data_IF_611526236849
#
_entry.id   IF_611526236849
#
_cell.length_a   1.000
_cell.length_b   1.000
_cell.length_c   1.000
_cell.angle_alpha   90.00
_cell.angle_beta   90.00
_cell.angle_gamma   90.00
#
_symmetry.space_group_name_H-M   'P 1'
#
loop_
_entity.id
_entity.type
_entity.pdbx_description
1 polymer ?
#
# COMPACT_ATOMS: atom_id res chain seq x y z
N UNK A 1 10.88 20.56 25.56
CA UNK A 1 10.03 21.62 25.77
C UNK A 1 8.38 21.20 26.77
N UNK A 2 8.33 21.63 27.65
CA UNK A 2 7.71 21.28 28.15
C UNK A 2 5.93 21.87 27.99
N UNK A 3 5.70 23.22 27.31
CA UNK A 3 4.06 23.16 26.91
C UNK A 3 4.26 24.08 25.57
N UNK A 4 3.13 24.42 24.67
CA UNK A 4 3.35 24.86 23.24
C UNK A 4 1.82 25.06 23.31
N UNK A 5 1.43 26.44 22.93
CA UNK A 5 0.26 27.24 22.96
C UNK A 5 0.16 28.03 21.81
N UNK A 6 -0.73 27.74 20.90
CA UNK A 6 -0.58 28.32 19.58
C UNK A 6 -2.31 28.55 19.36
N UNK A 7 -2.80 30.19 19.25
CA UNK A 7 -4.01 30.39 18.98
C UNK A 7 -3.73 31.40 17.68
N UNK A 8 -5.04 30.94 17.48
CA UNK A 8 -5.34 32.22 15.75
C UNK A 8 -6.73 32.57 15.78
N UNK A 9 -6.37 33.76 15.63
CA UNK A 9 -7.75 34.77 15.26
C UNK A 9 -8.30 35.51 14.29
N UNK A 10 -8.56 35.11 13.66
CA UNK A 10 -9.23 35.55 12.46
C UNK A 10 -10.32 36.23 12.29
N UNK A 11 -10.33 37.48 11.69
CA UNK A 11 -11.40 38.71 12.06
C UNK A 11 -12.79 38.40 11.60
N UNK A 12 -12.92 37.49 11.25
CA UNK A 12 -14.29 37.31 11.26
C UNK A 12 -14.69 35.53 11.62
N UNK A 13 -13.62 34.46 11.73
CA UNK A 13 -13.39 33.34 11.90
C UNK A 13 -13.58 33.13 13.86
N UNK A 14 -13.62 31.76 14.17
CA UNK A 14 -13.97 31.23 15.18
C UNK A 14 -11.97 31.33 15.43
N UNK A 15 -11.44 31.30 16.93
CA UNK A 15 -10.89 31.93 17.23
C UNK A 15 -10.43 29.86 17.71
N UNK A 16 -9.22 29.26 16.91
CA UNK A 16 -8.49 28.10 16.85
C UNK A 16 -7.38 28.25 17.67
N UNK A 17 -7.53 27.04 18.74
CA UNK A 17 -5.98 27.40 19.69
C UNK A 17 -6.00 25.47 19.88
N UNK A 18 -4.37 25.03 20.15
CA UNK A 18 -4.22 23.99 20.09
C UNK A 18 -2.66 23.99 21.12
N UNK A 19 -2.86 22.81 22.27
CA UNK A 19 -2.27 22.98 23.49
C UNK A 19 -1.65 21.82 23.26
N UNK A 20 -0.32 22.26 23.97
CA UNK A 20 0.68 20.77 23.71
C UNK A 20 0.57 20.50 24.95
N UNK A 21 1.12 20.07 25.78
CA UNK A 21 1.78 19.59 27.05
C UNK A 21 2.23 18.27 27.58
N UNK A 22 3.67 18.23 27.96
CA UNK A 22 4.19 17.33 28.51
C UNK A 22 3.45 16.51 29.86
N UNK A 23 3.32 15.48 29.76
CA UNK A 23 2.56 14.87 30.66
C UNK A 23 3.83 13.57 31.42
N UNK A 24 3.18 13.32 32.73
CA UNK A 24 3.99 12.17 32.68
C UNK A 24 4.78 10.58 32.17
N UNK A 25 3.39 10.10 31.50
CA UNK A 25 3.54 9.60 30.34
C UNK A 25 3.14 9.55 28.77
N UNK A 26 3.60 11.01 28.91
CA UNK A 26 3.53 11.24 27.34
C UNK A 26 3.39 12.21 26.80
N UNK A 27 2.47 13.33 25.69
CA UNK A 27 1.98 14.14 25.35
C UNK A 27 0.82 14.40 24.96
N UNK A 28 0.08 15.27 25.60
CA UNK A 28 -1.64 15.40 25.40
C UNK A 28 -1.45 16.86 24.34
N UNK A 29 -2.24 16.54 23.70
CA UNK A 29 -2.29 17.82 22.39
C UNK A 29 -3.82 18.16 22.42
N UNK A 30 -4.70 19.19 22.14
CA UNK A 30 -5.58 19.33 22.63
C UNK A 30 -6.23 20.67 21.50
N UNK A 31 -6.81 20.51 20.60
CA UNK A 31 -7.45 21.36 19.42
C UNK A 31 -9.25 21.44 19.97
N UNK A 32 -9.11 23.11 20.06
CA UNK A 32 -10.23 23.58 20.39
C UNK A 32 -10.64 24.82 19.80
N UNK A 33 -11.94 25.07 19.55
CA UNK A 33 -12.28 25.92 18.95
C UNK A 33 -13.07 26.96 19.37
N UNK A 34 -13.13 28.34 20.12
CA UNK A 34 -13.62 29.63 19.93
C UNK A 34 -14.64 30.71 19.47
N UNK A 35 -16.36 30.52 19.73
CA UNK A 35 -17.17 29.61 20.13
C UNK A 35 -17.41 28.22 19.96
N UNK A 36 -17.00 27.72 20.73
CA UNK A 36 -17.34 26.12 20.42
C UNK A 36 -18.55 25.39 19.09
N UNK A 37 -17.74 24.96 18.39
CA UNK A 37 -18.45 24.52 17.73
C UNK A 37 -19.02 22.77 17.72
N UNK A 38 -19.90 22.30 17.02
CA UNK A 38 -20.06 20.83 17.79
C UNK A 38 -18.53 19.79 17.25
N UNK A 39 -18.70 20.21 16.06
CA UNK A 39 -16.65 19.45 15.63
C UNK A 39 -15.80 20.20 15.83
N UNK A 40 -15.42 21.15 16.78
CA UNK A 40 -14.45 21.84 16.85
C UNK A 40 -13.77 21.70 18.20
N UNK A 41 -13.26 20.61 18.66
CA UNK A 41 -12.84 19.70 19.47
C UNK A 41 -12.40 18.52 19.24
N UNK A 42 -10.90 18.39 19.54
CA UNK A 42 -10.09 17.47 19.14
C UNK A 42 -9.07 17.12 20.35
N UNK A 43 -8.86 16.05 20.81
CA UNK A 43 -7.35 15.71 21.38
C UNK A 43 -7.21 14.63 21.68
N UNK A 44 -5.66 14.06 21.64
CA UNK A 44 -4.61 13.09 21.87
C UNK A 44 -3.96 13.00 22.90
N UNK A 45 -2.96 11.52 22.89
CA UNK A 45 -2.00 11.35 23.83
C UNK A 45 -1.54 10.65 23.31
N UNK A 46 -0.30 11.18 22.99
CA UNK A 46 0.95 10.54 22.36
C UNK A 46 1.74 9.78 23.38
N UNK A 47 2.32 8.19 23.33
CA UNK A 47 2.45 7.89 24.37
C UNK A 47 4.12 7.14 23.76
N UNK A 48 5.08 7.23 24.73
CA UNK A 48 6.31 6.25 24.05
C UNK A 48 6.88 6.90 22.97
N UNK A 49 7.15 5.86 21.57
CA UNK A 49 8.18 6.49 20.44
C UNK A 49 6.77 7.80 19.86
N UNK A 50 5.88 7.61 19.80
CA UNK A 50 4.98 8.68 19.47
C UNK A 50 5.32 9.78 19.65
N UNK A 51 5.43 10.13 21.03
CA UNK A 51 5.70 10.92 21.65
C UNK A 51 7.47 11.40 21.85
N UNK A 52 8.44 10.72 21.51
CA UNK A 52 9.50 10.49 20.92
C UNK A 52 10.09 11.48 19.77
N UNK A 53 8.98 10.80 18.55
CA UNK A 53 8.98 11.20 17.12
C UNK A 53 8.38 12.45 16.70
N UNK A 54 7.10 12.74 17.79
CA UNK A 54 6.74 13.92 17.77
C UNK A 54 7.24 15.37 18.18
N UNK A 55 8.54 14.90 19.45
CA UNK A 55 9.49 15.75 19.74
C UNK A 55 10.42 16.15 18.82
N UNK A 56 10.73 15.12 17.76
CA UNK A 56 11.99 15.44 17.42
C UNK A 56 11.39 16.14 16.17
N UNK A 57 10.36 15.62 15.54
CA UNK A 57 9.45 16.83 14.38
C UNK A 57 9.26 17.87 14.88
N UNK A 58 9.03 18.52 16.18
CA UNK A 58 8.96 19.59 16.46
C UNK A 58 10.19 20.53 17.07
N UNK A 59 11.41 19.59 17.41
CA UNK A 59 12.39 20.56 17.72
C UNK A 59 12.88 20.69 16.61
N UNK A 60 12.55 20.34 15.01
CA UNK A 60 13.07 20.27 13.88
C UNK A 60 12.78 21.84 13.32
N UNK A 61 11.38 22.32 13.98
CA UNK A 61 11.21 23.62 13.54
C UNK A 61 11.92 25.35 14.43
N UNK A 62 12.52 24.47 15.71
CA UNK A 62 13.71 25.32 15.90
C UNK A 62 12.57 26.33 16.62
N UNK A 63 12.03 26.35 17.20
CA UNK A 63 10.72 27.46 17.63
C UNK A 63 11.34 28.82 18.47
N UNK A 64 12.17 28.13 19.34
CA UNK A 64 12.69 29.78 19.99
C UNK A 64 13.65 30.35 19.39
N UNK A 65 14.27 30.42 18.29
CA UNK A 65 14.79 30.83 17.25
C UNK A 65 14.06 32.26 16.53
N UNK A 66 12.71 31.67 16.28
CA UNK A 66 11.88 32.55 16.08
C UNK A 66 11.43 33.89 16.40
N UNK A 67 11.29 35.00 15.51
CA UNK A 67 11.56 36.21 16.51
C UNK A 67 9.90 36.81 16.78
N UNK A 68 10.16 37.70 18.23
CA UNK A 68 8.80 38.10 18.96
C UNK A 68 7.95 38.35 18.06
N UNK A 69 8.24 39.27 17.25
CA UNK A 69 7.08 39.81 16.34
C UNK A 69 6.91 39.79 15.22
N UNK A 70 5.97 39.75 13.98
CA UNK A 70 5.94 39.57 12.78
C UNK A 70 4.99 40.06 12.27
N UNK A 71 5.21 41.29 11.35
CA UNK A 71 4.11 42.69 11.02
C UNK A 71 4.79 42.47 10.15
N UNK A 72 3.12 42.51 9.27
CA UNK A 72 3.03 42.61 7.69
C UNK A 72 3.46 44.28 7.11
N UNK A 73 3.79 44.30 5.91
CA UNK A 73 4.50 45.52 5.58
C UNK A 73 3.75 46.06 4.74
N UNK A 74 2.21 45.83 4.85
CA UNK A 74 0.98 46.36 4.63
C UNK A 74 -0.34 46.28 5.88
N UNK A 75 -1.24 47.14 6.11
CA UNK A 75 -1.98 46.77 6.49
C UNK A 75 -3.29 45.71 6.14
N UNK A 76 -3.32 44.68 6.63
CA UNK A 76 -4.54 43.59 5.79
C UNK A 76 -5.97 43.66 7.11
N UNK A 77 -7.10 44.30 6.08
CA UNK A 77 -7.85 44.12 7.53
C UNK A 77 -8.62 43.10 6.74
N UNK A 78 -8.53 41.93 6.41
CA UNK A 78 -9.36 40.54 6.50
C UNK A 78 -7.99 39.49 7.22
N UNK A 79 -7.33 39.50 8.19
CA UNK A 79 -6.33 38.78 8.17
C UNK A 79 -6.26 37.50 9.13
N UNK A 80 -5.41 37.09 9.43
CA UNK A 80 -5.16 36.09 10.92
C UNK A 80 -4.37 36.02 11.59
N UNK A 81 -4.50 36.94 12.95
CA UNK A 81 -4.01 36.75 13.39
C UNK A 81 -3.49 36.13 14.81
N UNK A 82 -2.15 35.61 14.69
CA UNK A 82 -1.31 34.48 15.91
C UNK A 82 -0.58 34.61 16.81
N UNK A 83 -0.76 34.02 17.40
CA UNK A 83 0.45 34.15 18.65
C UNK A 83 0.23 32.24 19.31
N UNK A 84 1.80 32.46 19.36
CA UNK A 84 2.16 31.16 19.89
C UNK A 84 3.03 31.17 21.08
N UNK A 85 3.19 30.56 22.36
CA UNK A 85 3.83 30.51 23.34
C UNK A 85 4.35 29.17 23.47
N UNK A 86 5.58 29.02 24.16
CA UNK A 86 6.11 28.18 23.83
C UNK A 86 7.08 28.31 24.97
N UNK A 87 6.54 27.03 26.25
CA UNK A 87 7.62 27.13 27.45
C UNK A 87 8.51 26.00 27.38
N UNK A 88 9.91 26.11 27.68
CA UNK A 88 11.14 25.34 27.60
C UNK A 88 11.21 24.17 28.30
N UNK A 89 12.17 23.76 28.63
CA UNK A 89 12.86 22.44 30.03
C UNK A 89 13.15 23.25 31.23
N UNK A 90 13.05 24.91 31.47
CA UNK A 90 14.13 25.27 32.53
C UNK A 90 12.80 26.03 32.64
N UNK A 91 11.69 25.88 32.04
CA UNK A 91 10.47 26.69 32.34
C UNK A 91 10.52 27.73 31.98
N UNK A 92 11.45 28.49 31.17
CA UNK A 92 11.04 29.59 30.10
C UNK A 92 10.04 29.55 29.18
N UNK A 93 9.48 30.94 29.08
CA UNK A 93 8.33 30.75 28.43
C UNK A 93 8.75 32.13 27.42
N UNK A 94 8.41 31.94 25.70
CA UNK A 94 9.06 32.62 25.07
C UNK A 94 7.24 32.56 24.03
N UNK A 95 6.82 34.15 23.77
CA UNK A 95 6.05 34.34 22.69
C UNK A 95 6.55 34.93 21.80
N UNK A 96 5.70 34.45 20.69
CA UNK A 96 5.59 34.99 19.29
C UNK A 96 4.75 35.46 19.31
N UNK A 97 4.34 36.47 18.60
CA UNK A 97 3.21 36.97 17.58
C UNK A 97 3.14 37.35 16.05
N UNK A 98 2.06 37.37 15.64
CA UNK A 98 2.11 38.02 14.26
C UNK A 98 0.66 38.48 13.36
N UNK A 99 0.78 39.25 12.71
CA UNK A 99 -0.32 39.47 11.88
C UNK A 99 0.03 39.63 10.34
N UNK A 100 -1.00 38.27 9.50
CA UNK A 100 -0.52 38.18 8.45
C UNK A 100 0.71 38.00 7.86
N UNK A 101 1.52 37.80 8.95
CA UNK A 101 3.10 37.78 8.82
C UNK A 101 2.98 36.42 9.54
N UNK A 102 4.13 35.55 9.01
CA UNK A 102 4.51 34.49 9.50
C UNK A 102 5.75 33.78 9.29
N UNK A 103 6.41 32.86 10.34
CA UNK A 103 7.73 32.39 10.61
C UNK A 103 7.74 31.70 9.47
N UNK A 104 9.26 31.42 8.54
CA UNK A 104 9.37 30.01 7.66
C UNK A 104 8.78 28.89 8.52
N UNK A 105 8.17 27.66 7.71
CA UNK A 105 7.51 26.91 8.82
C UNK A 105 6.58 27.31 9.41
N UNK A 106 6.16 28.14 9.57
CA UNK A 106 5.02 28.44 10.21
C UNK A 106 3.85 27.42 9.77
N UNK A 107 3.51 27.09 8.09
CA UNK A 107 2.56 26.18 8.19
C UNK A 107 2.78 23.98 7.87
N UNK A 108 4.47 24.37 8.61
CA UNK A 108 4.39 23.22 8.74
C UNK A 108 3.96 22.35 10.47
N UNK A 109 4.69 23.80 11.58
CA UNK A 109 3.90 23.95 12.66
C UNK A 109 2.10 23.33 12.29
N UNK A 110 1.56 24.16 11.66
CA UNK A 110 0.05 23.64 11.90
C UNK A 110 -0.29 22.52 11.29
N UNK A 111 0.43 22.10 10.24
CA UNK A 111 -0.08 20.68 9.71
C UNK A 111 0.62 19.69 10.57
N UNK A 112 1.49 19.73 11.45
CA UNK A 112 2.24 18.78 12.45
C UNK A 112 1.28 19.12 13.60
N UNK A 113 0.76 20.22 13.99
CA UNK A 113 -0.38 19.99 15.33
C UNK A 113 -1.49 19.57 15.02
N UNK A 114 -2.17 19.40 13.74
CA UNK A 114 -3.42 19.35 13.32
C UNK A 114 -3.36 17.39 13.10
N UNK A 115 -1.86 17.09 12.26
CA UNK A 115 -1.98 15.48 12.31
C UNK A 115 -1.81 15.00 13.56
N UNK A 116 -0.85 14.97 14.64
CA UNK A 116 -0.71 15.27 15.60
C UNK A 116 -1.90 14.76 16.98
N UNK A 117 -3.13 15.73 16.72
CA UNK A 117 -4.12 15.46 17.32
C UNK A 117 -5.12 14.95 16.83
N UNK A 118 -5.24 14.84 15.31
CA UNK A 118 -6.06 14.28 14.64
C UNK A 118 -5.42 12.58 14.47
N UNK A 119 -4.70 12.06 14.89
CA UNK A 119 -3.27 10.89 14.29
C UNK A 119 -4.25 9.93 14.45
N UNK A 120 -4.51 8.91 13.21
CA UNK A 120 -5.17 8.03 13.30
C UNK A 120 -4.89 6.66 14.64
N UNK A 121 -6.09 5.92 15.25
CA UNK A 121 -5.83 5.22 16.57
C UNK A 121 -4.76 5.49 17.85
N UNK A 122 -4.54 7.12 17.87
CA UNK A 122 -3.79 7.64 18.32
C UNK A 122 -2.54 7.53 18.27
N UNK A 123 -1.90 7.09 16.92
CA UNK A 123 -0.43 7.12 16.75
C UNK A 123 0.27 7.55 15.87
N UNK A 124 1.21 8.56 16.06
CA UNK A 124 1.85 9.70 15.32
C UNK A 124 2.56 8.91 14.81
N UNK A 125 3.31 7.67 14.64
CA UNK A 125 4.22 6.63 13.33
C UNK A 125 3.56 6.65 12.53
N UNK A 126 4.05 6.08 11.61
CA UNK A 126 2.83 5.80 10.50
C UNK A 126 2.66 4.19 10.74
N UNK A 127 1.50 3.44 10.26
CA UNK A 127 1.88 2.23 10.94
C UNK A 127 2.81 1.47 9.78
N UNK A 128 3.37 0.15 10.44
CA UNK A 128 4.18 -0.96 9.89
C UNK A 128 3.65 -1.73 9.13
N UNK A 129 2.13 -2.72 9.22
CA UNK A 129 1.89 -3.43 8.96
C UNK A 129 0.37 -3.56 8.93
N UNK A 130 -0.14 -4.05 8.12
CA UNK A 130 -1.87 -4.39 7.60
C UNK A 130 -2.03 -5.90 7.45
N UNK A 131 -3.32 -6.30 8.07
CA UNK A 131 -3.90 -7.63 7.93
C UNK A 131 -5.20 -7.62 7.79
N UNK A 132 -5.76 -7.98 6.19
CA UNK A 132 -6.89 -7.46 6.24
C UNK A 132 -7.47 -9.18 6.21
N UNK A 133 -8.44 -9.12 7.05
CA UNK A 133 -9.37 -10.49 6.82
C UNK A 133 -10.86 -10.29 6.29
N UNK A 134 -11.31 -10.84 5.21
CA UNK A 134 -13.09 -10.94 4.72
C UNK A 134 -13.60 -12.48 5.16
N UNK A 135 -14.05 -13.08 6.62
CA UNK A 135 -14.58 -14.04 6.99
C UNK A 135 -16.36 -14.20 6.71
N UNK A 136 -16.42 -15.66 6.50
CA UNK A 136 -17.87 -16.13 6.03
C UNK A 136 -18.09 -17.30 6.96
N UNK A 137 -19.23 -16.99 7.33
CA UNK A 137 -19.63 -18.11 8.17
C UNK A 137 -20.76 -18.75 7.95
N UNK A 138 -21.23 -20.12 7.58
CA UNK A 138 -22.59 -21.06 7.64
C UNK A 138 -22.83 -21.13 9.04
N UNK A 139 -24.47 -21.15 8.73
CA UNK A 139 -25.25 -21.62 9.40
C UNK A 139 -25.82 -23.21 9.52
N UNK A 140 -25.11 -23.82 10.39
CA UNK A 140 -25.13 -25.40 10.36
C UNK A 140 -26.61 -25.97 11.30
N UNK A 141 -27.57 -26.30 10.23
CA UNK A 141 -28.99 -26.37 10.25
C UNK A 141 -28.72 -27.73 10.68
N UNK A 142 -28.28 -28.74 11.74
CA UNK A 142 -28.39 -29.74 11.93
C UNK A 142 -30.15 -30.34 11.76
N UNK A 143 -30.02 -31.22 11.52
CA UNK A 143 -31.46 -31.98 11.58
C UNK A 143 -31.54 -32.30 13.18
N UNK A 144 -33.25 -31.83 13.67
CA UNK A 144 -33.53 -31.84 15.06
C UNK A 144 -33.76 -33.06 15.67
N UNK A 145 -32.07 -33.21 16.23
CA UNK A 145 -32.56 -34.33 17.19
C UNK A 145 -33.98 -33.69 18.40
N UNK A 146 -34.29 -34.42 18.51
CA UNK A 146 -35.85 -34.13 19.70
C UNK A 146 -35.70 -33.92 21.06
N UNK A 147 -35.15 -32.37 21.50
CA UNK A 147 -35.12 -32.14 22.36
C UNK A 147 -35.43 -30.92 22.48
N UNK A 148 -35.81 -30.17 23.70
CA UNK A 148 -36.32 -28.07 23.64
C UNK A 148 -35.20 -28.08 24.00
N UNK A 149 -34.79 -27.16 23.23
CA UNK A 149 -33.45 -26.14 23.31
C UNK A 149 -32.10 -26.65 22.58
N UNK A 150 -31.48 -26.03 21.56
CA UNK A 150 -30.56 -24.88 21.28
C UNK A 150 -29.69 -25.91 19.85
N UNK A 151 -30.34 -25.86 18.78
CA UNK A 151 -29.29 -26.00 17.59
C UNK A 151 -28.96 -24.33 17.21
N UNK A 152 -27.11 -24.32 16.53
CA UNK A 152 -26.87 -22.85 15.84
C UNK A 152 -25.31 -22.76 16.49
N UNK A 153 -24.10 -23.94 16.13
CA UNK A 153 -23.03 -23.28 16.49
C UNK A 153 -22.71 -22.88 14.71
N UNK A 154 -22.26 -21.83 14.21
CA UNK A 154 -21.40 -21.01 13.41
C UNK A 154 -20.64 -21.86 12.88
N UNK A 155 -20.21 -22.25 11.99
CA UNK A 155 -18.71 -22.70 11.24
C UNK A 155 -18.01 -21.64 10.27
N UNK A 156 -17.13 -21.21 10.47
CA UNK A 156 -16.19 -20.91 9.41
C UNK A 156 -16.47 -21.84 8.13
N UNK A 157 -16.47 -21.12 6.99
CA UNK A 157 -17.05 -21.21 5.70
C UNK A 157 -15.56 -20.90 4.54
N UNK A 158 -15.51 -19.63 4.98
CA UNK A 158 -14.05 -19.52 4.03
C UNK A 158 -13.33 -18.14 4.97
N UNK A 159 -12.35 -18.07 4.96
CA UNK A 159 -11.55 -16.76 5.17
C UNK A 159 -10.73 -16.39 3.95
N UNK A 160 -10.47 -15.14 4.03
CA UNK A 160 -9.18 -14.71 2.92
C UNK A 160 -8.64 -13.39 3.78
N UNK A 161 -7.50 -13.63 3.63
CA UNK A 161 -6.46 -12.89 4.26
C UNK A 161 -5.09 -12.51 3.46
N UNK A 162 -5.10 -11.33 3.50
CA UNK A 162 -4.06 -10.16 3.19
C UNK A 162 -3.13 -9.75 4.21
N UNK A 163 -1.97 -10.19 4.34
CA UNK A 163 -0.86 -9.59 5.41
C UNK A 163 0.15 -8.86 4.43
N UNK A 164 0.30 -7.63 4.64
CA UNK A 164 1.09 -6.70 4.35
C UNK A 164 1.95 -6.26 5.25
N UNK A 165 3.41 -6.16 5.35
CA UNK A 165 4.51 -6.22 5.78
C UNK A 165 5.55 -5.68 5.57
N UNK A 166 5.43 -4.26 4.87
CA UNK A 166 6.45 -3.47 4.09
C UNK A 166 7.84 -3.66 4.83
N UNK A 167 7.99 -3.79 6.10
CA UNK A 167 8.96 -4.13 7.45
C UNK A 167 9.64 -5.17 7.04
N UNK A 168 9.20 -6.04 6.83
CA UNK A 168 9.90 -7.37 6.10
C UNK A 168 9.72 -8.07 5.05
N UNK A 169 9.62 -6.50 4.09
CA UNK A 169 9.37 -7.26 2.98
C UNK A 169 8.41 -8.28 2.56
N UNK A 170 7.46 -8.15 3.10
CA UNK A 170 6.80 -9.57 3.44
C UNK A 170 5.11 -9.09 2.56
N UNK A 171 4.47 -9.98 1.77
CA UNK A 171 2.95 -10.15 1.63
C UNK A 171 2.58 -11.39 1.48
N UNK A 172 1.70 -11.95 2.51
CA UNK A 172 1.29 -13.25 2.47
C UNK A 172 -0.64 -12.91 2.02
N UNK A 173 -1.03 -13.97 1.22
CA UNK A 173 -2.42 -14.06 0.61
C UNK A 173 -2.76 -15.57 0.78
N UNK A 174 -3.61 -15.44 1.69
CA UNK A 174 -4.06 -17.06 2.66
C UNK A 174 -5.76 -17.25 2.47
N UNK A 175 -5.99 -18.21 1.86
CA UNK A 175 -7.23 -18.56 1.85
C UNK A 175 -8.05 -19.51 2.65
N UNK A 176 -8.45 -19.97 3.52
CA UNK A 176 -8.78 -20.82 4.09
C UNK A 176 -10.24 -20.99 4.42
N UNK A 177 -10.80 -22.53 3.61
CA UNK A 177 -12.14 -23.23 3.23
C UNK A 177 -12.17 -24.53 4.19
N UNK A 178 -13.70 -24.13 4.88
CA UNK A 178 -14.42 -25.18 5.07
C UNK A 178 -14.07 -26.76 4.02
N UNK A 179 -13.37 -27.73 4.84
CA UNK A 179 -13.63 -29.16 4.14
C UNK A 179 -14.43 -29.48 3.09
N UNK A 180 -14.29 -29.78 1.35
CA UNK A 180 -13.25 -30.87 1.26
C UNK A 180 -12.10 -29.84 0.44
N UNK A 181 -12.30 -28.40 0.30
CA UNK A 181 -11.56 -27.01 -0.26
C UNK A 181 -9.99 -27.20 0.85
N UNK A 182 -8.54 -27.43 -0.13
CA UNK A 182 -7.59 -26.89 0.42
C UNK A 182 -7.66 -25.06 0.79
N UNK A 183 -6.85 -25.45 1.98
CA UNK A 183 -6.17 -24.04 2.23
C UNK A 183 -5.11 -23.94 1.07
N UNK A 184 -5.24 -22.17 1.17
CA UNK A 184 -3.99 -21.89 -0.29
C UNK A 184 -3.03 -20.71 0.38
N UNK A 185 -1.78 -20.79 0.72
CA UNK A 185 -0.91 -19.93 0.88
C UNK A 185 0.19 -19.28 0.17
N UNK A 186 0.47 -17.96 -0.36
CA UNK A 186 1.41 -17.60 -1.12
C UNK A 186 1.97 -16.16 -0.49
N UNK A 187 3.44 -16.46 -0.30
CA UNK A 187 4.34 -15.65 -0.11
C UNK A 187 4.93 -15.20 -1.03
N UNK A 188 5.21 -13.79 -0.57
CA UNK A 188 5.80 -12.57 -1.24
C UNK A 188 6.89 -11.68 -0.71
N UNK A 189 8.22 -11.69 -1.53
CA UNK A 189 9.32 -10.93 -0.74
C UNK A 189 10.38 -9.95 -1.63
N UNK A 190 9.54 -9.50 -2.87
CA UNK A 190 9.74 -8.14 -3.77
C UNK A 190 9.92 -6.66 -2.99
N UNK A 191 11.03 -5.93 -2.85
CA UNK A 191 10.85 -5.05 -1.68
C UNK A 191 10.27 -3.86 -2.40
N UNK A 192 10.44 -3.47 -3.53
CA UNK A 192 9.75 -2.39 -4.02
C UNK A 192 8.45 -3.02 -4.78
N UNK A 193 7.92 -3.84 -4.99
CA UNK A 193 6.70 -4.25 -4.87
C UNK A 193 5.90 -4.15 -3.72
N UNK A 194 6.30 -4.82 -2.76
CA UNK A 194 5.98 -4.57 -1.34
C UNK A 194 5.72 -3.08 -1.10
N UNK A 195 6.56 -2.27 -0.93
CA UNK A 195 6.60 -0.80 -0.69
C UNK A 195 5.58 -0.09 -1.62
N UNK A 196 5.01 -0.36 -2.55
CA UNK A 196 4.22 0.01 -3.68
C UNK A 196 2.71 -0.13 -3.32
N UNK A 197 2.60 -1.76 -2.90
CA UNK A 197 1.79 -1.81 -2.27
C UNK A 197 1.14 -1.38 -1.06
N UNK A 198 2.05 -1.44 -0.14
CA UNK A 198 1.92 -0.61 1.23
C UNK A 198 1.59 0.58 1.05
N UNK A 199 2.13 1.63 0.26
CA UNK A 199 1.34 2.74 0.05
C UNK A 199 -0.35 3.01 -0.68
N UNK A 200 -0.49 2.28 -1.49
CA UNK A 200 -1.56 1.85 -1.63
C UNK A 200 -2.36 1.71 -0.80
N UNK A 201 -2.15 0.59 -0.14
CA UNK A 201 -2.96 0.07 1.33
C UNK A 201 -2.72 1.37 2.22
N UNK A 202 -2.10 2.08 2.45
CA UNK A 202 -2.01 3.20 3.63
C UNK A 202 -2.77 4.10 3.16
N UNK A 203 -2.98 4.45 1.75
CA UNK A 203 -4.15 5.51 1.23
C UNK A 203 -5.31 4.98 1.33
N UNK A 204 -5.59 3.55 0.78
CA UNK A 204 -6.63 3.29 1.27
C UNK A 204 -7.66 3.61 2.57
N UNK A 205 -6.68 3.28 3.57
CA UNK A 205 -7.09 3.22 4.71
C UNK A 205 -7.23 4.39 5.21
N UNK A 206 -6.29 5.43 4.89
CA UNK A 206 -6.78 6.63 4.86
C UNK A 206 -7.89 7.58 4.64
N UNK A 207 -8.47 6.98 4.14
CA UNK A 207 -9.91 7.26 3.63
C UNK A 207 -11.19 6.55 4.25
N UNK A 208 -10.77 6.19 5.19
CA UNK A 208 -12.04 6.03 6.32
C UNK A 208 -11.82 6.61 7.51
N UNK A 209 -10.77 7.51 7.34
CA UNK A 209 -10.55 8.46 8.75
C UNK A 209 -10.33 8.17 9.73
N UNK A 210 -11.13 8.63 10.77
CA UNK A 210 -10.52 8.39 12.55
C UNK A 210 -10.71 6.92 12.67
N UNK A 211 -9.30 6.11 12.35
CA UNK A 211 -9.14 4.76 12.96
C UNK A 211 -9.55 4.22 14.87
N UNK A 212 -10.75 3.47 14.72
CA UNK A 212 -11.18 3.29 16.02
C UNK A 212 -11.36 2.07 16.56
N UNK A 213 -10.79 0.83 17.16
CA UNK A 213 -11.08 0.02 17.45
C UNK A 213 -12.59 -0.75 17.89
N UNK A 214 -12.99 -1.53 16.75
CA UNK A 214 -14.46 -1.55 16.59
C UNK A 214 -14.67 -3.08 16.54
N UNK A 215 -14.96 -4.27 17.23
CA UNK A 215 -15.28 -4.97 17.45
C UNK A 215 -16.99 -5.27 16.82
N UNK A 216 -16.95 -6.55 16.38
CA UNK A 216 -18.80 -7.25 16.11
C UNK A 216 -19.51 -7.75 17.47
N UNK A 217 -21.04 -7.45 17.69
CA UNK A 217 -21.02 -7.73 18.93
C UNK A 217 -21.31 -9.15 18.85
N UNK A 218 -20.59 -10.41 19.78
CA UNK A 218 -20.57 -11.57 19.89
C UNK A 218 -22.16 -12.35 20.11
N UNK A 219 -23.06 -11.33 20.77
CA UNK A 219 -24.52 -11.57 20.84
C UNK A 219 -25.23 -11.74 19.48
N UNK A 220 -24.58 -10.75 18.55
CA UNK A 220 -25.58 -10.58 17.10
C UNK A 220 -24.51 -10.85 15.62
N UNK A 221 -24.12 -12.13 15.92
CA UNK A 221 -22.70 -12.39 14.51
C UNK A 221 -23.47 -11.56 13.57
N UNK A 222 -22.85 -11.35 12.65
CA UNK A 222 -23.05 -11.38 11.45
C UNK A 222 -22.62 -12.52 10.34
N UNK A 223 -23.81 -12.69 9.18
CA UNK A 223 -23.09 -14.03 8.56
C UNK A 223 -21.61 -13.60 7.65
N UNK A 224 -21.25 -12.33 7.60
CA UNK A 224 -19.67 -12.23 6.93
C UNK A 224 -18.94 -10.92 7.95
N UNK A 225 -18.09 -11.16 7.75
CA UNK A 225 -16.72 -9.91 8.57
C UNK A 225 -16.07 -9.28 7.96
N UNK A 226 -16.21 -8.09 7.47
CA UNK A 226 -14.81 -7.36 7.26
C UNK A 226 -13.81 -7.29 8.72
N UNK A 227 -12.52 -7.07 8.57
CA UNK A 227 -11.69 -6.68 9.47
C UNK A 227 -10.23 -6.26 9.23
N UNK A 228 -9.73 -5.75 9.88
CA UNK A 228 -9.02 -4.85 9.45
C UNK A 228 -7.89 -4.69 10.62
N UNK A 229 -6.68 -5.09 10.62
CA UNK A 229 -5.96 -5.10 11.66
C UNK A 229 -4.89 -3.90 11.36
N UNK A 230 -4.28 -3.27 12.31
CA UNK A 230 -2.88 -2.04 11.71
C UNK A 230 -2.65 -2.08 12.62
N UNK A 231 -1.33 -2.36 12.50
CA UNK A 231 0.34 -2.66 13.15
C UNK A 231 0.75 -1.53 13.20
N UNK A 232 1.50 -0.64 14.33
CA UNK A 232 2.36 0.35 14.55
C UNK A 232 3.20 -0.24 14.50
N UNK A 233 4.59 0.52 14.69
CA UNK A 233 6.18 0.32 15.38
C UNK A 233 5.51 -0.56 16.64
N UNK A 234 5.09 0.55 17.55
CA UNK A 234 4.52 0.36 18.84
C UNK A 234 3.29 0.54 19.86
N UNK A 235 2.70 0.39 20.52
CA UNK A 235 1.36 -0.10 20.82
C UNK A 235 0.59 -0.98 20.61
N UNK A 236 -0.34 -0.49 21.01
CA UNK A 236 -1.60 -1.74 20.60
C UNK A 236 -1.66 -1.47 19.44
N UNK A 237 -1.96 -2.85 18.36
CA UNK A 237 -2.81 -2.72 16.67
C UNK A 237 -4.00 -2.10 17.30
N UNK A 238 -4.71 -0.93 15.76
CA UNK A 238 -6.07 -1.04 16.13
C UNK A 238 -6.61 -2.08 15.07
N UNK A 239 -7.70 -2.76 15.74
CA UNK A 239 -8.84 -3.48 15.31
C UNK A 239 -10.03 -3.25 14.96
N UNK A 240 -10.46 -3.18 13.58
CA UNK A 240 -11.77 -2.34 13.05
C UNK A 240 -12.39 -3.89 12.66
N UNK A 241 -13.73 -4.59 13.30
CA UNK A 241 -14.83 -5.30 12.74
C UNK A 241 -16.00 -5.20 12.67
N UNK A 242 -16.46 -5.19 11.17
CA UNK A 242 -17.75 -4.99 10.94
C UNK A 242 -18.60 -6.17 10.08
N UNK A 243 -19.80 -5.95 10.24
CA UNK A 243 -20.48 -6.61 9.47
C UNK A 243 -20.37 -6.61 7.92
N UNK A 244 -19.93 -6.87 7.21
CA UNK A 244 -19.22 -6.87 5.68
C UNK A 244 -20.84 -6.87 4.85
N UNK A 245 -22.07 -7.01 4.87
CA UNK A 245 -23.01 -6.73 4.32
C UNK A 245 -23.71 -5.40 4.03
N UNK A 246 -23.63 -4.53 5.55
CA UNK A 246 -24.19 -3.48 5.99
C UNK A 246 -23.09 -2.41 5.94
N UNK A 247 -21.78 -2.33 6.31
CA UNK A 247 -20.38 -1.37 6.15
C UNK A 247 -20.48 -1.15 4.56
N UNK A 248 -20.50 0.53 4.56
CA UNK A 248 -20.17 0.74 2.83
C UNK A 248 -18.39 0.80 2.86
N UNK A 249 -18.07 1.66 3.46
CA UNK A 249 -16.74 2.48 3.28
C UNK A 249 -15.49 0.90 3.45
N UNK A 250 -16.02 0.12 4.45
CA UNK A 250 -14.97 -1.16 4.71
C UNK A 250 -14.96 -1.74 3.53
N UNK A 251 -16.31 -1.81 2.87
CA UNK A 251 -16.39 -2.37 1.45
C UNK A 251 -15.46 -1.88 0.65
N UNK A 252 -16.08 -0.64 0.47
CA UNK A 252 -14.74 0.28 -0.59
C UNK A 252 -13.47 -0.18 -0.76
N UNK A 253 -13.17 -0.27 0.76
CA UNK A 253 -11.56 -0.26 1.15
C UNK A 253 -10.98 -1.89 0.50
N UNK A 254 -12.41 -2.40 0.93
CA UNK A 254 -11.60 -3.87 0.32
C UNK A 254 -11.87 -3.86 -0.60
N UNK A 255 -12.64 -3.57 -1.71
CA UNK A 255 -12.35 -3.48 -3.07
C UNK A 255 -11.03 -3.07 -3.79
N UNK A 256 -10.94 -1.47 -2.90
CA UNK A 256 -9.39 -1.08 -3.36
C UNK A 256 -8.28 -2.15 -3.16
N UNK A 257 -8.25 -2.45 -2.15
CA UNK A 257 -7.22 -3.03 -1.65
C UNK A 257 -7.23 -4.58 -2.69
N UNK A 258 -8.34 -5.20 -2.62
CA UNK A 258 -8.30 -6.42 -4.03
C UNK A 258 -8.19 -6.12 -4.67
N UNK A 259 -7.96 -4.65 -5.77
CA UNK A 259 -7.52 -4.43 -6.68
C UNK A 259 -6.16 -4.08 -6.70
N UNK A 260 -5.51 -3.76 -5.76
CA UNK A 260 -3.89 -3.51 -5.91
C UNK A 260 -3.05 -4.44 -5.42
N UNK A 261 -3.40 -5.96 -4.53
CA UNK A 261 -3.30 -6.85 -4.41
C UNK A 261 -3.25 -7.73 -6.00
N UNK A 262 -4.06 -7.77 -7.05
CA UNK A 262 -4.21 -8.45 -8.04
C UNK A 262 -3.03 -7.82 -8.61
N UNK A 263 -3.35 -6.17 -8.68
CA UNK A 263 -2.50 -5.74 -9.67
C UNK A 263 -0.83 -6.21 -9.32
N UNK A 264 -0.40 -6.11 -7.82
CA UNK A 264 0.62 -6.81 -7.54
C UNK A 264 0.94 -7.96 -7.80
N UNK A 265 0.39 -8.97 -8.00
CA UNK A 265 0.38 -10.48 -8.45
C UNK A 265 0.99 -10.11 -9.25
N UNK A 266 -0.30 -9.44 -10.88
CA UNK A 266 0.28 -9.87 -11.95
C UNK A 266 0.94 -8.77 -12.06
N UNK A 267 1.86 -8.19 -11.68
CA UNK A 267 3.26 -7.32 -11.58
C UNK A 267 4.32 -8.09 -11.11
N UNK A 268 4.65 -9.16 -10.02
CA UNK A 268 5.30 -9.98 -9.37
C UNK A 268 5.11 -11.26 -10.65
N UNK A 269 4.38 -11.69 -11.35
CA UNK A 269 4.04 -12.75 -12.34
C UNK A 269 5.07 -12.54 -13.05
N UNK A 270 4.78 -11.41 -13.62
CA UNK A 270 6.20 -10.83 -14.92
C UNK A 270 7.24 -10.52 -14.14
N UNK A 271 7.25 -10.08 -13.24
CA UNK A 271 8.97 -9.84 -12.99
C UNK A 271 9.52 -11.33 -12.87
N UNK A 272 9.20 -12.42 -12.59
CA UNK A 272 8.83 -14.33 -12.51
C UNK A 272 9.54 -14.69 -13.74
N UNK A 273 8.61 -13.91 -14.50
CA UNK A 273 8.51 -14.74 -16.33
C UNK A 273 10.03 -14.32 -16.75
N UNK A 274 9.98 -12.69 -16.53
CA UNK A 274 11.28 -11.65 -16.99
C UNK A 274 12.80 -12.80 -16.46
N UNK A 275 12.76 -12.55 -15.06
CA UNK A 275 13.47 -13.26 -14.38
C UNK A 275 14.10 -14.56 -14.83
N UNK A 276 12.91 -15.54 -14.83
CA UNK A 276 13.05 -16.93 -15.60
C UNK A 276 13.65 -16.78 -16.96
N UNK A 277 13.04 -15.50 -17.84
CA UNK A 277 13.87 -16.05 -19.27
C UNK A 277 15.18 -15.11 -19.32
N UNK A 278 15.92 -14.61 -18.14
CA UNK A 278 16.91 -14.23 -17.64
C UNK A 278 17.86 -15.01 -16.98
N UNK A 279 17.77 -15.48 -15.83
CA UNK A 279 18.50 -16.01 -15.29
C UNK A 279 17.77 -17.88 -15.15
N UNK A 280 16.61 -18.55 -15.92
CA UNK A 280 16.36 -19.51 -16.15
C UNK A 280 17.48 -20.20 -16.91
N UNK A 281 17.31 -21.68 -16.74
CA UNK A 281 17.98 -22.35 -17.46
C UNK A 281 17.18 -21.71 -18.75
N UNK A 282 18.02 -21.86 -19.86
CA UNK A 282 17.24 -21.17 -21.30
C UNK A 282 16.85 -22.30 -21.96
N UNK A 283 14.96 -22.61 -21.34
CA UNK A 283 14.52 -23.64 -22.21
C UNK A 283 14.35 -23.58 -23.43
N UNK A 284 14.58 -24.13 -24.53
CA UNK A 284 14.22 -24.14 -26.38
C UNK A 284 12.82 -23.28 -26.25
N UNK A 285 13.28 -22.37 -26.74
CA UNK A 285 11.41 -21.29 -27.40
C UNK A 285 11.58 -21.26 -28.74
N UNK A 286 9.85 -21.29 -29.26
CA UNK A 286 9.57 -20.89 -31.01
C UNK A 286 9.42 -19.81 -31.26
N UNK A 287 10.24 -19.49 -32.10
CA UNK A 287 10.71 -18.16 -33.17
C UNK A 287 9.98 -18.19 -34.48
N UNK A 288 9.31 -17.41 -34.99
CA UNK A 288 9.44 -17.58 -36.81
C UNK A 288 10.41 -16.39 -37.28
N UNK A 289 10.67 -17.09 -38.46
CA UNK A 289 12.18 -16.71 -39.48
C UNK A 289 10.76 -16.70 -40.86
N UNK A 290 11.73 -15.83 -41.83
CA UNK A 290 11.13 -15.49 -43.11
C UNK A 290 12.31 -15.61 -43.70
N UNK A 291 12.22 -16.10 -44.69
CA UNK A 291 13.44 -16.32 -45.53
C UNK A 291 13.26 -15.02 -47.11
N UNK A 292 13.76 -14.45 -47.08
CA UNK A 292 13.66 -13.14 -48.27
C UNK A 292 13.16 -13.83 -49.59
N UNK A 293 12.01 -13.64 -50.01
CA UNK A 293 11.61 -13.54 -51.30
C UNK A 293 10.37 -15.29 -50.71
N UNK A 294 10.10 -15.63 -49.33
CA UNK A 294 9.20 -16.58 -49.11
C UNK A 294 7.78 -15.55 -48.66
N UNK A 295 6.73 -16.02 -48.91
CA UNK A 295 5.18 -15.40 -49.06
C UNK A 295 5.24 -15.97 -47.47
N UNK A 296 5.60 -16.84 -46.89
CA UNK A 296 5.38 -17.95 -45.21
C UNK A 296 6.62 -17.59 -44.20
N UNK A 297 5.85 -17.79 -43.28
CA UNK A 297 7.19 -17.93 -42.07
C UNK A 297 6.73 -18.93 -41.84
N UNK A 298 8.11 -19.47 -40.65
CA UNK A 298 8.59 -21.06 -40.55
C UNK A 298 8.88 -20.43 -39.29
N UNK A 299 8.72 -21.62 -38.65
CA UNK A 299 8.34 -21.90 -37.09
C UNK A 299 9.75 -22.41 -36.59
N UNK A 300 10.85 -22.07 -35.77
CA UNK A 300 11.88 -23.03 -35.60
C UNK A 300 12.04 -22.66 -34.03
N UNK A 301 13.66 -23.59 -33.68
CA UNK A 301 13.17 -23.97 -32.46
C UNK A 301 14.52 -22.83 -31.83
N UNK A 302 14.73 -22.00 -30.70
CA UNK A 302 15.83 -21.58 -30.08
C UNK A 302 16.36 -21.48 -29.00
N UNK A 303 17.41 -21.94 -28.14
CA UNK A 303 18.13 -21.51 -27.43
C UNK A 303 18.94 -20.43 -26.81
N UNK A 304 18.70 -19.16 -28.23
CA UNK A 304 19.79 -18.03 -28.29
C UNK A 304 19.21 -17.01 -27.08
N UNK A 305 19.83 -16.48 -25.94
CA UNK A 305 18.86 -15.59 -25.65
C UNK A 305 19.01 -13.93 -26.58
N UNK A 306 18.26 -13.04 -25.97
CA UNK A 306 18.05 -11.48 -26.49
C UNK A 306 17.58 -11.61 -28.35
N UNK A 307 17.26 -12.77 -29.12
CA UNK A 307 16.54 -12.45 -30.11
C UNK A 307 15.41 -11.24 -30.08
N UNK A 308 15.47 -10.01 -31.05
CA UNK A 308 14.98 -9.31 -31.88
C UNK A 308 14.28 -9.22 -33.11
N UNK A 309 13.09 -8.83 -33.31
CA UNK A 309 12.14 -9.01 -34.83
C UNK A 309 13.32 -8.05 -35.18
N UNK A 310 14.02 -8.48 -36.89
CA UNK A 310 14.78 -7.43 -37.50
C UNK A 310 16.36 -9.18 -37.54
N UNK A 311 16.35 -9.45 -36.34
CA UNK A 311 17.45 -10.05 -36.42
C UNK A 311 17.67 -11.57 -37.25
N UNK A 312 18.88 -11.10 -38.18
CA UNK A 312 19.08 -12.50 -39.19
C UNK A 312 20.24 -13.28 -38.57
N UNK A 313 19.50 -14.65 -38.83
CA UNK A 313 19.69 -16.27 -38.31
C UNK A 313 19.81 -17.11 -39.22
N UNK A 314 20.71 -17.99 -38.93
CA UNK A 314 21.39 -18.68 -39.68
C UNK A 314 20.44 -20.20 -39.57
N UNK A 315 19.62 -20.69 -40.25
CA UNK A 315 18.51 -21.71 -39.90
C UNK A 315 18.58 -23.14 -40.75
N UNK A 316 18.24 -24.15 -40.73
CA UNK A 316 18.79 -25.64 -41.68
C UNK A 316 17.54 -25.66 -42.08
N UNK A 317 17.59 -26.13 -43.50
CA UNK A 317 16.58 -26.26 -44.54
C UNK A 317 16.61 -27.17 -45.07
N UNK A 318 15.49 -27.97 -45.70
CA UNK A 318 15.20 -29.33 -46.36
C UNK A 318 15.66 -30.44 -45.69
N UNK A 319 15.48 -31.73 -46.22
CA UNK A 319 15.84 -33.03 -45.77
C UNK A 319 17.22 -33.23 -46.07
N UNK A 320 18.09 -32.48 -45.85
CA UNK A 320 19.64 -32.83 -46.64
C UNK A 320 20.56 -31.24 -45.36
N UNK A 321 19.69 -30.76 -44.85
CA UNK A 321 20.52 -30.01 -43.87
C UNK A 321 21.57 -28.50 -44.48
N UNK A 322 20.70 -28.22 -45.73
CA UNK A 322 21.56 -27.14 -45.87
C UNK A 322 21.21 -25.65 -44.70
N UNK A 323 22.12 -24.67 -44.57
CA UNK A 323 21.75 -23.92 -44.16
C UNK A 323 21.42 -22.68 -45.17
N UNK A 324 20.06 -21.64 -44.38
CA UNK A 324 19.87 -20.84 -45.02
C UNK A 324 19.98 -19.58 -44.07
N UNK A 325 20.00 -18.57 -44.71
CA UNK A 325 19.70 -17.13 -43.69
C UNK A 325 18.56 -16.60 -44.20
N UNK A 326 17.83 -16.33 -42.71
CA UNK A 326 16.70 -16.27 -42.45
C UNK A 326 16.54 -14.65 -41.40
N UNK A 327 15.39 -13.78 -41.45
CA UNK A 327 14.80 -12.72 -40.77
C UNK A 327 14.43 -13.40 -39.81
N UNK A 328 14.33 -12.60 -38.73
CA UNK A 328 13.09 -13.30 -37.55
C UNK A 328 12.32 -12.24 -37.33
N UNK A 329 10.97 -12.99 -37.35
CA UNK A 329 9.33 -12.17 -37.87
C UNK A 329 8.83 -11.96 -36.49
N UNK A 330 9.17 -13.11 -35.85
CA UNK A 330 8.54 -13.11 -34.41
C UNK A 330 9.16 -13.80 -33.56
N UNK A 331 10.15 -12.64 -32.97
CA UNK A 331 11.26 -13.45 -31.44
C UNK A 331 10.22 -14.33 -30.51
N UNK A 332 8.84 -14.10 -30.70
CA UNK A 332 8.13 -15.34 -29.38
C UNK A 332 7.17 -15.66 -29.54
N UNK A 333 7.26 -16.73 -30.18
CA UNK A 333 6.09 -18.06 -30.57
C UNK A 333 5.59 -19.03 -29.23
N UNK A 334 4.55 -18.55 -29.22
CA UNK A 334 3.98 -19.74 -28.09
C UNK A 334 3.51 -21.02 -28.80
N UNK A 335 4.15 -22.04 -28.21
CA UNK A 335 4.29 -23.71 -28.80
C UNK A 335 2.80 -23.88 -29.33
N UNK A 336 2.61 -24.37 -30.23
CA UNK A 336 1.32 -24.13 -30.89
C UNK A 336 0.80 -25.42 -30.26
N UNK A 337 -0.01 -25.15 -29.91
CA UNK A 337 -1.05 -26.53 -29.23
C UNK A 337 -1.60 -27.74 -30.06
N UNK A 338 -1.62 -27.45 -31.47
CA UNK A 338 -1.88 -28.22 -32.67
C UNK A 338 -1.60 -28.35 -33.69
N UNK A 339 -0.17 -28.21 -33.97
CA UNK A 339 0.53 -27.47 -35.22
C UNK A 339 0.68 -29.19 -35.35
N UNK A 340 0.73 -29.09 -37.10
CA UNK A 340 0.37 -30.12 -37.90
C UNK A 340 1.61 -31.03 -38.05
N UNK A 341 2.95 -30.06 -37.62
CA UNK A 341 4.60 -30.90 -37.39
C UNK A 341 4.82 -31.19 -35.65
N UNK A 342 4.90 -32.31 -35.71
CA UNK A 342 5.51 -32.84 -34.50
C UNK A 342 6.18 -32.17 -33.58
N UNK A 343 6.44 -31.36 -32.22
CA UNK A 343 7.64 -30.51 -31.85
C UNK A 343 8.96 -31.01 -32.39
N UNK A 344 9.54 -32.40 -32.11
CA UNK A 344 11.04 -33.48 -32.26
C UNK A 344 10.87 -32.88 -33.81
N UNK A 345 10.48 -32.70 -34.90
CA UNK A 345 10.74 -32.45 -36.29
C UNK A 345 10.46 -30.74 -36.17
N UNK A 346 10.45 -30.01 -35.69
CA UNK A 346 10.54 -28.76 -35.87
C UNK A 346 12.33 -28.44 -35.47
N UNK A 347 13.08 -28.11 -36.27
CA UNK A 347 14.69 -27.63 -36.58
C UNK A 347 14.79 -26.56 -35.62
N UNK A 348 15.84 -26.54 -35.21
CA UNK A 348 16.95 -25.47 -34.07
C UNK A 348 17.37 -24.54 -35.08
N UNK A 349 17.56 -23.49 -34.83
CA UNK A 349 18.30 -21.99 -35.28
C UNK A 349 19.65 -22.39 -35.11
N UNK A 350 20.70 -22.32 -35.69
CA UNK A 350 22.24 -22.78 -35.33
C UNK A 350 23.03 -21.41 -34.93
N UNK A 351 22.38 -20.31 -35.17
CA UNK A 351 23.23 -19.14 -34.86
C UNK A 351 22.93 -17.73 -34.99
N UNK A 352 22.99 -16.81 -34.44
CA UNK A 352 23.18 -15.16 -34.72
C UNK A 352 24.19 -15.36 -36.45
N UNK A 353 23.42 -14.73 -37.49
CA UNK A 353 24.41 -14.23 -38.67
C UNK A 353 25.20 -12.61 -38.05
N UNK A 354 26.20 -13.09 -38.44
CA UNK A 354 27.58 -11.81 -38.31
C UNK A 354 26.85 -11.10 -39.66
N UNK A 355 27.44 -9.29 -38.88
CA UNK A 355 27.01 -8.45 -39.83
C UNK A 355 27.69 -7.95 -41.24
N UNK A 356 28.70 -9.16 -41.41
CA UNK A 356 29.90 -8.81 -42.58
C UNK A 356 29.33 -9.49 -43.74
N UNK A 357 28.49 -10.59 -43.35
CA UNK A 357 27.90 -11.21 -44.74
C UNK A 357 26.73 -10.32 -45.40
N UNK A 358 27.76 -9.88 -46.23
CA UNK A 358 26.92 -8.65 -46.86
C UNK A 358 25.88 -9.66 -48.76
N UNK A 359 25.74 -10.89 -48.55
CA UNK A 359 25.35 -11.63 -49.14
C UNK A 359 24.05 -12.60 -48.95
N UNK A 360 23.29 -11.34 -48.45
CA UNK A 360 21.58 -11.97 -48.35
C UNK A 360 20.65 -11.75 -49.08
#
# INVERSE_FOLDING_TARGET
MNRLRLSLTGFFGPNEHYLVTEQHDGIKITYSVDPPMLDGLADNVLTGEDAVAFKEELAKLELIKWQQQYVATAPIMDGTQWSLQVTDDTGSTHEHVGDNAYPPNFNRLLSLLKYAVTAPGGHFVPPSAWQLDFVRFATLRLPKFAGPTRFLSRQLQYRQTYLIDPTHDLVVIKTQAAEPLNDHEVTYHDPQLVANLAEAVAEAVSKLGELKTTLVDPALPPNSIFALTVQYPHGKPTRIQVNAELDADMKSLWQAITEAVHEFQVASERRNVGDATTFGPHIMHYIKVNFHHSAKDYLYKTDLPDLEEGDVVIVPVGEEGRTLHAEVVDAQVAAPVYFPVPPHKIKQVIALADDDDDDW
#
